data_IF_166065631233
#
_entry.id   IF_166065631233
#
_cell.length_a   1.000
_cell.length_b   1.000
_cell.length_c   1.000
_cell.angle_alpha   90.00
_cell.angle_beta   90.00
_cell.angle_gamma   90.00
#
_symmetry.space_group_name_H-M   'P 1'
#
loop_
_entity.id
_entity.type
_entity.pdbx_description
1 polymer ?
#
# COMPACT_ATOMS: atom_id res chain seq x y z
N UNK A 1 8.97 10.60 -2.12
CA UNK A 1 7.85 10.88 -3.41
C UNK A 1 8.43 11.56 -4.68
N UNK A 2 8.88 12.62 -4.48
CA UNK A 2 9.13 13.28 -5.96
C UNK A 2 10.41 12.50 -6.63
N UNK A 3 11.61 12.16 -6.26
CA UNK A 3 12.24 11.21 -6.61
C UNK A 3 11.84 9.62 -7.36
N UNK A 4 10.38 9.38 -6.50
CA UNK A 4 10.30 8.17 -6.71
C UNK A 4 9.29 8.16 -8.59
N UNK A 5 8.97 9.13 -8.22
CA UNK A 5 8.09 9.97 -9.31
C UNK A 5 8.88 9.79 -10.68
N UNK A 6 10.23 10.69 -10.29
CA UNK A 6 11.06 10.75 -11.65
C UNK A 6 11.09 9.53 -12.72
N UNK A 7 11.42 8.46 -11.25
CA UNK A 7 12.26 6.94 -12.50
C UNK A 7 10.91 6.04 -12.58
N UNK A 8 10.00 6.03 -11.92
CA UNK A 8 9.19 5.01 -11.96
C UNK A 8 7.72 5.33 -12.78
N UNK A 9 7.20 4.32 -13.72
CA UNK A 9 5.92 4.60 -14.26
C UNK A 9 4.56 4.85 -13.08
N UNK A 10 4.00 6.05 -14.10
CA UNK A 10 3.08 6.39 -13.33
C UNK A 10 2.00 5.28 -12.74
N UNK A 11 1.89 4.19 -13.44
CA UNK A 11 0.92 3.10 -13.61
C UNK A 11 1.23 2.53 -12.27
N UNK A 12 2.43 2.03 -12.11
CA UNK A 12 2.85 1.29 -10.40
C UNK A 12 3.22 2.19 -9.57
N UNK A 13 3.68 3.85 -9.55
CA UNK A 13 3.64 4.50 -8.21
C UNK A 13 2.28 4.55 -8.10
N UNK A 14 0.97 4.73 -8.56
CA UNK A 14 0.09 5.07 -7.81
C UNK A 14 -0.95 3.77 -7.00
N UNK A 15 -0.62 2.59 -7.04
CA UNK A 15 -0.74 1.53 -6.26
C UNK A 15 0.42 1.64 -5.20
N UNK A 16 1.68 1.77 -5.65
CA UNK A 16 2.73 2.24 -4.43
C UNK A 16 2.80 2.48 -3.52
N UNK A 17 1.60 4.02 -3.77
CA UNK A 17 1.45 4.88 -2.55
C UNK A 17 0.31 4.55 -2.15
N UNK A 18 -0.38 3.64 -2.63
CA UNK A 18 -1.36 3.10 -1.35
C UNK A 18 -0.99 1.83 -0.12
N UNK A 19 0.41 1.05 -1.02
CA UNK A 19 0.89 1.07 0.54
C UNK A 19 1.22 1.50 1.31
N UNK A 20 1.85 3.07 1.44
CA UNK A 20 2.08 3.93 2.62
C UNK A 20 1.20 3.71 3.63
N UNK A 21 -0.32 3.77 2.86
CA UNK A 21 -1.20 3.47 3.62
C UNK A 21 -1.37 2.41 4.73
N UNK A 22 -1.14 1.15 4.41
CA UNK A 22 -0.86 -0.19 4.59
C UNK A 22 0.01 -0.21 5.80
N UNK A 23 1.27 0.69 5.72
CA UNK A 23 2.30 0.75 6.55
C UNK A 23 1.92 1.82 7.66
N UNK A 24 1.17 2.65 7.26
CA UNK A 24 0.55 3.77 8.24
C UNK A 24 0.04 2.76 9.30
N UNK A 25 -1.26 2.24 9.00
CA UNK A 25 -2.57 1.43 9.53
C UNK A 25 -1.95 0.76 10.02
N UNK A 26 -0.67 -0.21 9.78
CA UNK A 26 0.03 -1.39 10.86
C UNK A 26 0.23 -0.71 11.59
N UNK A 27 1.84 0.46 11.73
CA UNK A 27 2.53 1.04 12.44
C UNK A 27 1.24 2.23 13.74
N UNK A 28 0.15 2.52 13.01
CA UNK A 28 -1.16 2.44 13.84
C UNK A 28 -1.79 2.32 15.01
N UNK A 29 -1.41 0.49 14.22
CA UNK A 29 -2.06 -0.86 15.79
C UNK A 29 -1.11 -0.77 16.25
N UNK A 30 0.17 -1.08 16.67
CA UNK A 30 1.14 -0.85 17.18
C UNK A 30 1.61 -0.06 18.17
N UNK A 31 2.05 1.16 18.01
CA UNK A 31 1.75 2.57 18.44
C UNK A 31 1.00 3.27 18.87
N UNK A 32 -0.39 3.30 18.38
CA UNK A 32 -1.45 3.64 19.20
C UNK A 32 -2.50 2.65 19.87
N UNK A 33 -2.03 1.83 19.68
CA UNK A 33 -3.08 0.17 20.20
C UNK A 33 -4.35 0.71 19.41
N UNK A 34 -4.70 0.87 18.22
CA UNK A 34 -6.35 1.35 17.35
C UNK A 34 -6.67 -0.27 17.22
N UNK A 35 -7.67 -0.27 17.59
CA UNK A 35 -8.63 -1.73 17.40
C UNK A 35 -8.83 -1.75 15.71
N UNK A 36 -8.39 -2.34 15.12
CA UNK A 36 -8.58 -2.78 13.63
C UNK A 36 -9.43 -3.91 13.57
N UNK A 37 -10.64 -3.67 13.00
CA UNK A 37 -11.63 -4.81 12.82
C UNK A 37 -11.37 -5.73 11.74
N UNK A 38 -12.18 -6.76 11.48
CA UNK A 38 -11.67 -7.79 10.43
C UNK A 38 -11.84 -7.14 9.32
N UNK A 39 -12.88 -6.15 9.15
CA UNK A 39 -13.00 -5.53 7.69
C UNK A 39 -11.41 -4.70 7.17
N UNK A 40 -10.74 -4.17 7.75
CA UNK A 40 -9.50 -3.35 7.88
C UNK A 40 -8.71 -4.27 7.24
N UNK A 41 -8.46 -5.62 7.57
CA UNK A 41 -7.76 -6.36 7.28
C UNK A 41 -7.75 -7.03 6.15
N UNK A 42 -9.37 -6.93 5.39
CA UNK A 42 -9.72 -7.63 4.14
C UNK A 42 -8.90 -6.60 3.46
N UNK A 43 -9.45 -5.53 3.66
CA UNK A 43 -8.51 -3.73 3.05
C UNK A 43 -7.56 -4.23 2.74
N UNK A 44 -6.85 -3.92 3.80
CA UNK A 44 -5.02 -3.92 3.41
C UNK A 44 -4.59 -5.23 2.87
N UNK A 45 -5.12 -6.63 2.82
CA UNK A 45 -4.79 -7.75 1.62
C UNK A 45 -5.31 -7.13 0.54
N UNK A 46 -6.52 -6.64 0.22
CA UNK A 46 -6.97 -6.25 -0.97
C UNK A 46 -5.84 -5.19 -1.83
N UNK A 47 -5.91 -4.33 -0.45
CA UNK A 47 -4.80 -3.41 -1.57
C UNK A 47 -3.14 -3.75 -1.92
N UNK A 48 -2.56 -4.64 -1.12
CA UNK A 48 -1.28 -5.42 -1.45
C UNK A 48 -1.65 -6.14 -2.53
N UNK A 49 -2.67 -7.03 -2.83
CA UNK A 49 -2.71 -8.03 -3.70
C UNK A 49 -2.90 -7.07 -5.22
N UNK A 50 -3.54 -5.90 -4.89
CA UNK A 50 -3.97 -4.84 -5.96
C UNK A 50 -2.88 -4.82 -6.83
N UNK A 51 -1.63 -3.81 -5.64
CA UNK A 51 -0.41 -3.20 -5.90
C UNK A 51 0.57 -4.55 -6.44
N UNK A 52 0.48 -5.94 -6.16
CA UNK A 52 1.41 -6.63 -6.82
C UNK A 52 0.98 -7.00 -8.17
N UNK A 53 -0.74 -7.15 -8.25
CA UNK A 53 -0.97 -7.10 -9.55
C UNK A 53 -0.56 -6.15 -10.84
N UNK A 54 -0.54 -4.94 -10.02
CA UNK A 54 -0.13 -3.94 -10.97
C UNK A 54 1.58 -3.30 -11.15
N UNK A 55 1.84 -3.53 -9.90
CA UNK A 55 3.50 -3.92 -9.63
C UNK A 55 4.14 -4.88 -10.55
N UNK A 56 3.87 -5.94 -10.62
CA UNK A 56 4.16 -6.96 -11.30
C UNK A 56 4.32 -7.07 -12.85
N UNK A 57 3.44 -5.68 -13.28
CA UNK A 57 3.88 -5.82 -14.82
C UNK A 57 4.97 -5.96 -15.13
N UNK A 58 5.93 -7.24 -15.37
CA UNK A 58 7.26 -7.51 -16.35
C UNK A 58 7.21 -6.92 -17.40
N UNK A 59 7.64 -5.76 -17.86
CA UNK A 59 8.60 -5.75 -19.39
C UNK A 59 9.49 -6.55 -19.24
#
# INVERSE_FOLDING_TARGET
>A
MMVAFRYGKLSVLHPLMSISYVLAILLGQWFLQEALSLINYVGILFIIFGSIIMGGETE
#
